data_IF_864360177214
#
_entry.id   IF_864360177214
#
_cell.length_a   1.000
_cell.length_b   1.000
_cell.length_c   1.000
_cell.angle_alpha   90.00
_cell.angle_beta   90.00
_cell.angle_gamma   90.00
#
_symmetry.space_group_name_H-M   'P 1'
#
loop_
_entity.id
_entity.type
_entity.pdbx_description
1 polymer ?
#
# COMPACT_ATOMS: atom_id res chain seq x y z
N UNK A 1 0.40 38.63 31.51
CA UNK A 1 -1.46 38.33 31.67
C UNK A 1 -2.04 38.23 32.82
N UNK A 2 -3.40 38.12 32.63
CA UNK A 2 -4.10 39.03 33.42
C UNK A 2 -4.45 36.74 34.25
N UNK A 3 -3.85 36.55 35.06
CA UNK A 3 -4.45 35.17 35.43
C UNK A 3 -5.74 34.83 35.78
N UNK A 4 -6.39 34.08 34.58
CA UNK A 4 -7.74 33.91 34.34
C UNK A 4 -8.27 33.39 35.57
N UNK A 5 -7.55 32.68 36.58
CA UNK A 5 -8.46 32.34 37.42
C UNK A 5 -7.09 31.94 39.17
N UNK A 6 -7.44 32.37 39.90
CA UNK A 6 -6.55 32.78 40.95
C UNK A 6 -6.14 31.69 41.74
N UNK A 7 -5.29 31.75 42.77
CA UNK A 7 -4.92 30.50 43.60
C UNK A 7 -5.85 30.49 44.96
N UNK A 8 -6.02 31.64 45.13
CA UNK A 8 -7.45 32.20 46.35
C UNK A 8 -8.72 31.82 45.93
N UNK A 9 -9.30 31.99 44.47
CA UNK A 9 -10.68 31.30 44.05
C UNK A 9 -10.52 30.04 43.89
N UNK A 10 -9.16 29.56 43.35
CA UNK A 10 -9.68 28.03 42.93
C UNK A 10 -9.32 27.08 44.15
N UNK A 11 -8.97 27.98 45.47
CA UNK A 11 -8.26 26.85 46.91
C UNK A 11 -9.66 27.40 47.02
N UNK A 12 -10.63 28.27 47.51
CA UNK A 12 -12.08 28.73 47.93
C UNK A 12 -12.97 27.65 47.22
N UNK A 13 -12.99 27.14 46.12
CA UNK A 13 -13.71 26.94 45.51
C UNK A 13 -13.77 24.78 45.26
N UNK A 14 -12.23 24.85 45.51
CA UNK A 14 -11.71 23.39 45.58
C UNK A 14 -11.96 22.85 47.07
N UNK A 15 -11.88 23.86 48.09
CA UNK A 15 -12.95 23.39 49.43
C UNK A 15 -14.18 22.96 49.47
N UNK A 16 -14.73 23.52 48.70
CA UNK A 16 -16.51 23.33 48.40
C UNK A 16 -16.88 22.45 47.59
N UNK A 17 -15.83 22.15 46.93
CA UNK A 17 -16.63 21.04 45.95
C UNK A 17 -15.84 19.78 45.65
N UNK A 18 -16.80 18.66 44.87
CA UNK A 18 -16.35 17.08 45.42
C UNK A 18 -15.96 16.72 43.79
N UNK A 19 -15.61 17.09 43.29
CA UNK A 19 -14.41 17.12 41.62
C UNK A 19 -14.43 18.33 41.17
N UNK A 20 -13.57 17.96 39.93
CA UNK A 20 -13.03 19.23 39.17
C UNK A 20 -14.21 19.55 38.13
N UNK A 21 -15.18 18.18 37.72
CA UNK A 21 -16.43 18.80 36.79
C UNK A 21 -17.49 19.20 38.23
N UNK A 22 -17.57 19.54 39.43
CA UNK A 22 -18.33 19.95 39.88
C UNK A 22 -17.56 22.06 40.26
N UNK A 23 -16.56 21.86 40.03
CA UNK A 23 -15.67 23.27 40.03
C UNK A 23 -15.68 23.60 38.85
N UNK A 24 -16.22 23.32 37.74
CA UNK A 24 -16.60 23.75 36.62
C UNK A 24 -18.25 24.32 36.69
N UNK A 25 -18.67 23.77 37.12
CA UNK A 25 -20.30 23.74 37.20
C UNK A 25 -20.44 25.36 37.99
N UNK A 26 -19.70 25.08 39.31
CA UNK A 26 -19.96 26.52 40.23
C UNK A 26 -18.79 27.58 39.45
N UNK A 27 -18.15 27.48 38.55
CA UNK A 27 -17.42 28.31 37.99
C UNK A 27 -18.29 29.01 36.88
N UNK A 28 -19.74 28.15 36.65
CA UNK A 28 -20.09 28.51 35.47
C UNK A 28 -19.86 27.96 34.04
N UNK A 29 -18.57 27.19 34.17
CA UNK A 29 -17.86 27.52 32.41
C UNK A 29 -18.42 26.05 31.86
N UNK A 30 -18.26 26.04 30.42
CA UNK A 30 -18.49 24.90 29.83
C UNK A 30 -17.86 23.83 30.05
N UNK A 31 -18.68 22.19 29.87
CA UNK A 31 -18.03 21.13 30.58
C UNK A 31 -17.41 20.68 29.21
N UNK A 32 -16.21 21.34 29.03
CA UNK A 32 -15.24 21.06 27.84
C UNK A 32 -14.04 20.28 28.34
N UNK A 33 -13.64 19.66 27.81
CA UNK A 33 -12.40 18.80 27.97
C UNK A 33 -10.87 19.37 27.89
N UNK A 34 -10.95 20.77 27.63
CA UNK A 34 -10.01 22.19 28.06
C UNK A 34 -10.24 22.76 28.94
N UNK A 35 -10.79 23.21 29.38
CA UNK A 35 -11.20 23.45 30.53
C UNK A 35 -11.26 22.47 31.97
N UNK A 36 -11.79 21.42 31.91
CA UNK A 36 -10.58 20.19 32.59
C UNK A 36 -9.57 20.28 32.93
N UNK A 37 -8.54 19.96 32.17
CA UNK A 37 -7.57 19.71 31.83
C UNK A 37 -6.64 21.19 32.46
N UNK A 38 -7.44 22.75 31.84
CA UNK A 38 -6.81 23.74 32.79
C UNK A 38 -7.04 24.06 33.94
N UNK A 39 -7.70 23.83 34.55
CA UNK A 39 -8.55 23.78 35.95
C UNK A 39 -7.42 22.57 36.86
N UNK A 40 -7.41 21.54 36.16
CA UNK A 40 -6.63 20.55 37.07
C UNK A 40 -5.03 20.58 36.97
N UNK A 41 -4.14 20.98 35.82
CA UNK A 41 -3.12 21.75 35.89
C UNK A 41 -2.43 22.79 36.82
N UNK A 42 -3.81 23.60 36.96
CA UNK A 42 -3.81 24.83 37.84
C UNK A 42 -4.05 24.63 39.60
N UNK A 43 -4.32 23.28 39.68
CA UNK A 43 -4.55 23.16 41.20
C UNK A 43 -3.27 22.48 41.42
N UNK A 44 -3.33 21.62 40.50
CA UNK A 44 -1.49 21.23 40.56
C UNK A 44 -0.83 22.33 41.04
N UNK A 45 -0.21 23.45 39.75
CA UNK A 45 0.77 24.08 40.25
C UNK A 45 0.56 25.41 41.11
N UNK A 46 -0.52 25.30 41.84
CA UNK A 46 -0.94 26.09 42.92
C UNK A 46 -0.78 25.07 44.75
N UNK A 47 -0.52 23.91 44.18
CA UNK A 47 -0.08 23.33 45.40
C UNK A 47 -1.92 23.07 45.92
N UNK A 48 -3.16 23.11 45.45
CA UNK A 48 -4.19 23.20 46.32
C UNK A 48 -4.67 22.07 46.31
N UNK A 49 -4.78 21.23 47.52
CA UNK A 49 -5.45 20.09 47.89
C UNK A 49 -6.58 19.66 47.41
N UNK A 50 -6.89 18.48 47.12
CA UNK A 50 -7.74 17.67 46.52
C UNK A 50 -7.86 16.46 46.62
N UNK A 51 -7.35 15.74 47.67
CA UNK A 51 -7.53 14.55 48.35
C UNK A 51 -9.00 14.25 48.52
N UNK A 52 -9.63 14.75 48.79
CA UNK A 52 -11.41 14.89 49.04
C UNK A 52 -11.96 14.52 48.09
N UNK A 53 -11.73 14.91 46.52
CA UNK A 53 -12.42 14.95 45.21
C UNK A 53 -12.75 13.48 45.18
N UNK A 54 -13.68 12.87 45.23
CA UNK A 54 -14.71 12.18 44.81
C UNK A 54 -14.34 11.23 46.12
N UNK A 55 -14.44 11.40 47.46
CA UNK A 55 -14.61 10.89 48.27
C UNK A 55 -16.08 10.67 48.51
N UNK A 56 -16.35 9.40 49.11
CA UNK A 56 -18.10 8.52 49.07
C UNK A 56 -18.64 8.43 47.84
N UNK A 57 -17.69 8.41 46.64
CA UNK A 57 -18.06 7.63 45.48
C UNK A 57 -17.73 6.10 45.37
N UNK A 58 -19.02 5.60 45.07
CA UNK A 58 -18.99 3.85 45.45
C UNK A 58 -17.64 3.93 44.44
N UNK A 59 -16.48 2.84 44.61
CA UNK A 59 -15.25 2.46 43.87
C UNK A 59 -16.13 0.96 43.04
N UNK A 60 -17.00 2.10 41.87
CA UNK A 60 -17.08 1.17 40.65
C UNK A 60 -16.24 0.13 39.77
N UNK A 61 -14.71 -0.02 40.80
CA UNK A 61 -13.84 -0.85 40.18
C UNK A 61 -13.15 0.76 39.12
N UNK A 62 -12.06 0.89 39.11
CA UNK A 62 -11.37 0.15 37.43
C UNK A 62 -11.53 -0.98 37.58
N UNK A 63 -12.03 -1.79 36.95
CA UNK A 63 -11.86 -3.26 36.60
C UNK A 63 -10.67 -3.68 36.60
N UNK A 64 -9.75 -3.96 37.34
CA UNK A 64 -8.12 -4.53 37.85
C UNK A 64 -8.53 -5.47 36.55
N UNK A 65 -7.91 -5.54 35.18
CA UNK A 65 -7.36 -6.94 34.93
C UNK A 65 -5.89 -7.72 34.81
N UNK A 66 -5.90 -7.81 35.99
CA UNK A 66 -4.55 -8.45 36.55
C UNK A 66 -4.44 -9.87 34.89
N UNK A 67 -3.17 -9.78 35.29
CA UNK A 67 -2.15 -10.64 34.20
C UNK A 67 -2.92 -12.36 34.61
N UNK A 68 -3.58 -12.58 35.71
CA UNK A 68 -3.70 -14.11 35.55
C UNK A 68 -5.01 -14.20 34.90
N UNK A 69 -6.13 -13.26 35.43
CA UNK A 69 -7.31 -13.33 34.90
C UNK A 69 -7.27 -13.20 33.49
N UNK A 70 -6.56 -12.08 32.85
CA UNK A 70 -5.95 -12.12 31.46
C UNK A 70 -5.67 -13.50 30.61
N UNK A 71 -4.82 -13.94 31.41
CA UNK A 71 -3.95 -15.18 30.96
C UNK A 71 -5.18 -16.33 30.72
N UNK A 72 -6.12 -16.32 32.16
CA UNK A 72 -6.51 -17.16 32.22
C UNK A 72 -8.03 -17.49 30.95
N UNK A 73 -7.95 -16.00 30.84
CA UNK A 73 -9.33 -15.36 30.01
C UNK A 73 -8.96 -15.64 28.60
N UNK A 74 -7.96 -15.42 28.44
CA UNK A 74 -7.30 -15.55 27.12
C UNK A 74 -7.16 -17.16 26.50
N UNK A 75 -6.57 -18.00 27.50
CA UNK A 75 -6.79 -19.30 27.71
C UNK A 75 -7.78 -20.12 26.87
N UNK A 76 -8.77 -19.61 27.27
CA UNK A 76 -10.36 -19.83 27.21
C UNK A 76 -11.52 -19.09 26.13
N UNK A 77 -10.35 -18.50 25.81
CA UNK A 77 -11.20 -17.71 24.35
C UNK A 77 -10.44 -18.03 23.01
N UNK A 78 -11.14 -17.36 22.37
CA UNK A 78 -10.14 -17.36 20.63
C UNK A 78 -10.40 -15.76 19.80
N UNK A 79 -10.91 -15.34 20.92
CA UNK A 79 -11.02 -13.56 20.27
C UNK A 79 -10.92 -12.48 21.99
N UNK A 80 -10.32 -11.38 21.62
CA UNK A 80 -10.48 -10.70 22.86
C UNK A 80 -11.96 -10.18 22.89
N UNK A 81 -13.05 -10.26 22.34
CA UNK A 81 -14.51 -10.03 22.59
C UNK A 81 -15.18 -11.41 23.19
N UNK A 82 -14.14 -12.62 22.84
CA UNK A 82 -14.48 -14.29 23.53
C UNK A 82 -14.10 -13.80 25.02
N UNK A 83 -12.94 -13.32 25.15
CA UNK A 83 -12.71 -13.01 26.27
C UNK A 83 -13.50 -11.74 27.31
N UNK A 84 -13.59 -10.49 26.51
CA UNK A 84 -14.79 -10.13 27.22
C UNK A 84 -16.41 -10.67 27.68
N UNK A 85 -16.55 -11.50 26.55
CA UNK A 85 -17.92 -12.45 27.03
C UNK A 85 -18.04 -13.46 28.50
N UNK A 86 -16.44 -13.88 28.66
CA UNK A 86 -15.50 -15.16 29.26
C UNK A 86 -15.53 -13.92 30.90
N UNK A 87 -15.47 -12.65 30.67
CA UNK A 87 -14.98 -11.48 32.04
C UNK A 87 -16.29 -10.84 32.24
N UNK A 88 -17.63 -11.79 31.86
CA UNK A 88 -18.51 -11.26 32.03
C UNK A 88 -18.78 -9.37 31.55
N UNK A 89 -18.08 -9.05 30.59
CA UNK A 89 -18.30 -7.74 30.04
C UNK A 89 -19.45 -7.58 28.76
N UNK A 90 -19.81 -6.96 28.56
CA UNK A 90 -20.39 -6.16 27.41
C UNK A 90 -19.35 -5.15 26.45
N UNK A 91 -19.21 -5.90 25.08
CA UNK A 91 -18.00 -5.08 23.99
C UNK A 91 -18.45 -3.98 24.00
N UNK A 92 -17.37 -3.01 24.22
CA UNK A 92 -17.53 -1.43 23.60
C UNK A 92 -15.31 -1.53 23.11
N UNK A 93 -15.21 -0.18 22.11
CA UNK A 93 -14.11 0.03 22.12
C UNK A 93 -12.89 0.70 22.82
N UNK A 94 -13.26 0.88 23.71
CA UNK A 94 -12.04 1.45 24.83
C UNK A 94 -11.74 0.36 25.93
N UNK A 95 -12.30 -0.44 26.39
CA UNK A 95 -12.19 -2.15 26.60
C UNK A 95 -11.07 -2.59 25.94
N UNK A 96 -12.37 -2.55 24.29
CA UNK A 96 -11.41 -4.11 23.64
C UNK A 96 -9.79 -2.96 23.45
N UNK A 97 -9.26 -2.16 23.00
CA UNK A 97 -8.13 -1.60 23.01
C UNK A 97 -7.18 -1.08 24.59
N UNK A 98 -7.97 -1.07 25.10
CA UNK A 98 -7.54 -1.49 26.79
C UNK A 98 -6.59 -3.53 26.83
N UNK A 99 -7.93 -3.90 26.85
CA UNK A 99 -7.14 -5.28 26.94
C UNK A 99 -6.36 -5.99 25.81
N UNK A 100 -6.15 -5.26 24.65
CA UNK A 100 -5.32 -5.68 23.47
C UNK A 100 -3.84 -5.16 23.90
N UNK A 101 -4.02 -3.90 24.91
CA UNK A 101 -2.06 -3.38 25.29
C UNK A 101 -1.87 -4.13 26.31
N UNK A 102 -2.78 -4.83 27.38
CA UNK A 102 -2.29 -5.30 28.13
C UNK A 102 -2.08 -6.67 27.92
N UNK A 103 -2.45 -7.26 26.70
CA UNK A 103 -2.30 -8.82 26.49
C UNK A 103 -0.79 -8.65 26.06
N UNK A 104 -0.25 -8.10 25.57
CA UNK A 104 1.19 -6.86 24.98
C UNK A 104 1.83 -6.87 26.09
N UNK A 105 1.42 -5.95 26.80
CA UNK A 105 2.11 -6.00 28.26
C UNK A 105 2.58 -6.58 29.16
N UNK A 106 1.56 -7.93 29.09
CA UNK A 106 2.03 -9.08 30.23
C UNK A 106 2.45 -10.17 29.57
N UNK A 107 2.82 -10.02 28.11
CA UNK A 107 3.74 -11.03 27.00
C UNK A 107 2.05 -12.52 27.06
N UNK A 108 1.29 -12.31 26.87
CA UNK A 108 0.05 -13.08 27.50
C UNK A 108 0.26 -14.02 25.70
N UNK A 109 -0.07 -15.33 25.56
CA UNK A 109 0.02 -16.10 24.32
C UNK A 109 -1.09 -16.09 24.14
N UNK A 110 -1.38 -15.40 22.48
CA UNK A 110 -3.17 -14.91 22.06
C UNK A 110 -2.70 -15.62 20.62
N UNK A 111 -1.49 -16.52 20.19
CA UNK A 111 -1.17 -17.36 19.07
C UNK A 111 -2.49 -18.12 18.62
N UNK A 112 -3.18 -18.40 19.41
CA UNK A 112 -4.44 -19.31 19.23
C UNK A 112 -5.53 -18.41 18.71
N UNK A 113 -5.73 -16.88 18.85
CA UNK A 113 -6.63 -16.36 18.52
C UNK A 113 -7.25 -16.33 17.21
N UNK A 114 -8.23 -16.69 17.11
CA UNK A 114 -9.10 -17.15 15.48
C UNK A 114 -9.39 -15.64 14.97
N UNK A 115 -8.86 -14.49 15.52
CA UNK A 115 -9.62 -13.26 15.07
C UNK A 115 -8.02 -12.46 15.57
N UNK A 116 -7.15 -11.48 14.83
CA UNK A 116 -6.25 -10.71 14.31
C UNK A 116 -6.99 -8.99 13.86
N UNK A 117 -7.48 -8.71 14.83
CA UNK A 117 -8.09 -7.48 13.92
C UNK A 117 -8.10 -6.17 15.81
N UNK A 118 -8.04 -4.94 14.51
CA UNK A 118 -8.39 -3.80 15.64
C UNK A 118 -10.10 -3.75 16.06
N UNK A 119 -10.73 -4.77 15.64
CA UNK A 119 -12.28 -4.62 16.00
C UNK A 119 -13.28 -3.94 14.67
N UNK A 120 -12.40 -3.70 13.80
CA UNK A 120 -12.90 -2.79 12.16
C UNK A 120 -13.07 -4.09 11.23
N UNK A 121 -11.37 -4.96 11.18
CA UNK A 121 -11.87 -5.59 9.99
C UNK A 121 -12.29 -7.12 10.55
N UNK A 122 -13.20 -7.58 10.37
CA UNK A 122 -13.79 -8.91 10.56
C UNK A 122 -13.32 -9.77 10.11
N UNK A 123 -12.49 -10.38 9.65
CA UNK A 123 -11.59 -11.84 9.42
C UNK A 123 -11.79 -12.85 10.22
N UNK A 124 -12.65 -13.75 10.15
CA UNK A 124 -12.69 -15.00 11.03
C UNK A 124 -11.77 -16.10 9.95
N UNK A 125 -10.86 -16.33 10.49
CA UNK A 125 -9.87 -17.77 9.65
C UNK A 125 -10.79 -18.44 8.80
N UNK A 126 -10.36 -18.92 7.62
CA UNK A 126 -11.22 -19.99 7.47
C UNK A 126 -10.86 -21.56 8.14
N UNK A 127 -11.98 -21.97 7.94
CA UNK A 127 -11.53 -23.26 8.88
C UNK A 127 -10.33 -24.49 8.68
N UNK A 128 -9.79 -24.52 9.48
CA UNK A 128 -8.29 -25.33 9.00
C UNK A 128 -8.54 -26.24 8.02
N UNK A 129 -9.84 -27.34 8.38
CA UNK A 129 -10.25 -28.87 7.55
C UNK A 129 -10.29 -28.32 5.98
N UNK A 130 -11.10 -27.45 5.67
CA UNK A 130 -11.76 -26.84 4.44
C UNK A 130 -10.25 -26.03 4.04
N UNK A 131 -9.67 -25.21 4.53
CA UNK A 131 -8.46 -24.71 3.99
C UNK A 131 -7.44 -25.52 3.57
N UNK A 132 -7.23 -27.08 4.61
CA UNK A 132 -6.11 -27.97 3.93
C UNK A 132 -6.22 -28.58 3.06
N UNK A 133 -7.47 -28.94 2.84
CA UNK A 133 -7.88 -29.82 1.75
C UNK A 133 -8.19 -28.98 0.17
N UNK A 134 -8.61 -27.91 0.27
CA UNK A 134 -8.24 -26.87 -0.56
C UNK A 134 -6.65 -26.25 -0.81
N UNK A 135 -5.95 -26.13 -0.34
CA UNK A 135 -5.02 -26.01 -0.18
C UNK A 135 -3.66 -26.86 -1.10
N UNK A 136 -4.63 -28.44 -0.57
CA UNK A 136 -3.37 -29.66 -0.94
C UNK A 136 -4.16 -29.21 -2.24
N UNK A 137 -4.97 -29.53 -3.24
CA UNK A 137 -5.24 -30.09 -4.32
C UNK A 137 -5.25 -28.96 -5.68
N UNK A 138 -4.57 -27.43 -5.07
CA UNK A 138 -4.85 -26.43 -5.84
C UNK A 138 -3.27 -25.82 -5.98
N UNK A 139 -2.85 -25.13 -7.32
CA UNK A 139 -1.52 -24.62 -7.05
C UNK A 139 -1.48 -23.03 -7.33
N UNK A 140 -2.48 -22.80 -6.66
CA UNK A 140 -2.77 -21.45 -6.58
C UNK A 140 -3.59 -20.49 -5.52
N UNK A 141 -3.38 -19.71 -5.11
CA UNK A 141 -4.40 -18.90 -4.20
C UNK A 141 -5.61 -18.88 -4.75
N UNK A 142 -5.42 -18.07 -6.07
CA UNK A 142 -7.03 -18.06 -6.77
C UNK A 142 -7.94 -19.44 -6.67
N UNK A 143 -6.60 -20.96 -7.35
CA UNK A 143 -7.60 -21.79 -6.99
C UNK A 143 -8.34 -22.05 -5.73
N UNK A 144 -7.65 -22.14 -4.46
CA UNK A 144 -8.04 -22.08 -3.23
C UNK A 144 -9.07 -21.21 -2.85
N UNK A 145 -9.44 -19.91 -3.59
CA UNK A 145 -10.49 -19.02 -3.36
C UNK A 145 -12.04 -19.48 -3.84
N UNK A 146 -11.26 -20.21 -5.46
CA UNK A 146 -12.67 -20.76 -5.85
C UNK A 146 -13.01 -21.83 -5.33
N UNK A 147 -12.27 -22.68 -5.00
CA UNK A 147 -12.41 -24.06 -4.47
C UNK A 147 -13.68 -24.04 -2.81
N UNK A 148 -12.57 -22.87 -2.29
CA UNK A 148 -14.24 -22.24 -1.05
C UNK A 148 -15.08 -21.51 -1.19
N UNK A 149 -15.72 -21.29 -2.62
CA UNK A 149 -17.05 -20.41 -2.95
C UNK A 149 -16.49 -19.24 -2.49
N UNK A 150 -15.60 -18.52 -2.61
CA UNK A 150 -15.44 -16.92 -2.52
C UNK A 150 -15.19 -16.15 -3.65
N UNK A 151 -15.41 -14.78 -3.51
CA UNK A 151 -15.48 -14.03 -4.28
C UNK A 151 -13.63 -13.59 -4.26
N UNK A 152 -12.78 -13.46 -5.64
CA UNK A 152 -11.46 -13.34 -6.29
C UNK A 152 -11.25 -11.55 -5.92
N UNK A 153 -11.28 -11.30 -5.06
CA UNK A 153 -10.78 -9.63 -4.37
C UNK A 153 -10.20 -9.86 -3.25
N UNK A 154 -9.53 -8.25 -2.82
CA UNK A 154 -8.31 -8.18 -2.29
C UNK A 154 -8.55 -8.71 -0.58
N UNK A 155 -9.73 -8.64 0.25
CA UNK A 155 -10.14 -9.09 1.11
C UNK A 155 -10.05 -10.90 1.47
N UNK A 156 -10.78 -11.04 0.50
CA UNK A 156 -10.69 -13.11 0.24
C UNK A 156 -8.94 -13.25 -0.08
N UNK A 157 -8.03 -13.04 -0.61
CA UNK A 157 -7.47 -13.20 -0.72
C UNK A 157 -6.29 -12.52 0.69
N UNK A 158 -6.28 -11.37 1.16
CA UNK A 158 -5.47 -11.10 2.84
C UNK A 158 -6.01 -12.53 3.50
N UNK A 159 -7.25 -12.53 3.43
CA UNK A 159 -7.92 -13.87 4.75
C UNK A 159 -7.20 -14.67 4.20
N UNK A 160 -7.13 -15.49 2.64
CA UNK A 160 -6.42 -16.70 2.58
C UNK A 160 -5.33 -16.71 3.24
N UNK A 161 -4.19 -16.13 3.17
CA UNK A 161 -3.09 -15.84 3.45
C UNK A 161 -2.45 -16.03 4.63
N UNK A 162 -3.43 -15.20 5.75
CA UNK A 162 -3.39 -15.14 7.21
C UNK A 162 -4.12 -16.01 7.39
N UNK A 163 -4.96 -16.75 6.74
CA UNK A 163 -5.61 -18.63 7.19
C UNK A 163 -4.13 -19.42 7.43
N UNK A 164 -4.00 -19.06 5.66
CA UNK A 164 -2.51 -20.34 5.53
C UNK A 164 -1.32 -20.56 6.24
N UNK A 165 -1.46 -18.74 6.89
CA UNK A 165 0.02 -18.79 7.59
C UNK A 165 -0.46 -19.00 9.26
N UNK A 166 -1.71 -18.48 9.95
CA UNK A 166 -2.27 -19.33 10.91
C UNK A 166 -2.06 -20.63 11.33
N UNK A 167 -2.40 -21.64 10.57
CA UNK A 167 -2.77 -22.83 10.24
C UNK A 167 -1.23 -23.94 9.68
N UNK A 168 -0.38 -22.89 9.11
CA UNK A 168 0.87 -23.34 8.80
C UNK A 168 0.97 -24.40 7.90
N UNK A 169 0.02 -24.21 7.17
CA UNK A 169 -0.33 -24.91 5.87
C UNK A 169 0.74 -24.60 4.68
N UNK A 170 1.63 -25.81 4.29
CA UNK A 170 2.67 -25.47 3.30
C UNK A 170 1.97 -25.15 1.82
N UNK A 171 2.47 -24.48 1.07
CA UNK A 171 2.20 -23.54 -0.56
C UNK A 171 3.29 -23.38 -1.07
N UNK A 172 4.81 -24.43 -0.85
CA UNK A 172 5.45 -24.47 -1.76
C UNK A 172 5.37 -24.82 -2.56
N UNK A 173 4.41 -25.54 -3.44
CA UNK A 173 3.54 -26.42 -4.65
C UNK A 173 3.26 -24.92 -5.28
N UNK A 174 2.86 -24.19 -5.24
CA UNK A 174 1.57 -23.04 -5.51
C UNK A 174 2.71 -22.45 -6.50
N UNK A 175 2.46 -22.19 -7.84
CA UNK A 175 3.11 -21.80 -9.20
C UNK A 175 2.67 -20.22 -9.43
N UNK A 176 2.37 -19.96 -8.72
CA UNK A 176 1.96 -18.07 -8.74
C UNK A 176 3.65 -17.18 -8.99
N UNK A 177 3.04 -16.24 -10.16
CA UNK A 177 3.90 -15.40 -10.37
C UNK A 177 5.54 -15.26 -10.61
N UNK A 178 6.25 -16.72 -10.28
CA UNK A 178 7.21 -16.82 -10.59
C UNK A 178 7.82 -17.39 -12.32
N UNK A 179 6.70 -17.75 -12.86
CA UNK A 179 7.47 -18.43 -14.27
C UNK A 179 8.70 -17.46 -15.19
N UNK A 180 8.43 -15.97 -15.08
CA UNK A 180 9.34 -15.24 -15.47
C UNK A 180 10.57 -14.05 -14.31
N UNK A 181 10.19 -14.85 -13.17
CA UNK A 181 10.82 -13.66 -12.28
C UNK A 181 12.34 -14.18 -12.44
N UNK A 182 13.36 -12.96 -13.05
CA UNK A 182 15.12 -13.17 -13.18
C UNK A 182 14.75 -13.52 -14.75
N UNK A 183 14.49 -14.15 -15.82
CA UNK A 183 13.84 -14.24 -16.96
C UNK A 183 14.14 -12.94 -18.11
N UNK A 184 15.57 -12.48 -18.29
CA UNK A 184 15.77 -11.64 -19.43
C UNK A 184 15.09 -12.32 -20.64
N UNK A 185 13.77 -12.48 -21.32
CA UNK A 185 12.98 -13.03 -22.58
C UNK A 185 14.23 -11.82 -23.46
N UNK A 186 15.03 -13.05 -23.65
CA UNK A 186 16.00 -12.38 -24.96
C UNK A 186 15.01 -11.81 -26.33
N UNK A 187 15.11 -11.25 -27.39
CA UNK A 187 13.95 -11.32 -28.57
C UNK A 187 13.80 -12.79 -28.97
N UNK A 188 12.26 -12.79 -29.15
CA UNK A 188 11.30 -13.71 -29.74
C UNK A 188 11.35 -14.31 -31.41
N UNK A 189 12.34 -13.11 -32.03
CA UNK A 189 12.17 -13.19 -32.79
C UNK A 189 14.11 -12.67 -33.45
N UNK A 190 14.16 -12.56 -34.84
CA UNK A 190 15.44 -12.92 -34.72
C UNK A 190 15.78 -11.11 -35.44
N UNK A 191 17.43 -10.54 -35.56
CA UNK A 191 17.28 -9.72 -36.46
C UNK A 191 16.80 -9.85 -38.36
N UNK A 192 17.21 -11.08 -38.49
CA UNK A 192 16.72 -11.61 -40.05
C UNK A 192 14.84 -11.55 -40.06
N UNK A 193 14.47 -11.89 -39.18
CA UNK A 193 12.97 -11.57 -39.07
C UNK A 193 12.66 -10.75 -39.40
N UNK A 194 13.17 -9.19 -38.41
CA UNK A 194 13.03 -8.25 -38.70
C UNK A 194 13.40 -7.07 -39.37
N UNK A 195 14.72 -7.29 -39.99
CA UNK A 195 15.27 -6.57 -40.95
C UNK A 195 15.57 -6.19 -41.68
N UNK A 196 13.97 -6.71 -42.18
CA UNK A 196 13.67 -6.96 -44.02
C UNK A 196 12.65 -6.01 -44.20
N UNK A 197 12.66 -5.94 -45.97
CA UNK A 197 11.44 -5.31 -46.37
C UNK A 197 9.95 -6.45 -46.16
N UNK A 198 9.38 -5.25 -46.02
CA UNK A 198 7.77 -6.35 -45.24
C UNK A 198 6.74 -6.26 -47.06
N UNK A 199 5.66 -7.17 -46.90
CA UNK A 199 5.25 -7.01 -47.80
C UNK A 199 3.93 -6.13 -47.38
N UNK A 200 3.53 -5.14 -48.96
CA UNK A 200 2.50 -4.40 -48.41
C UNK A 200 0.92 -5.04 -47.59
N UNK A 201 0.77 -3.75 -46.67
CA UNK A 201 -0.66 -4.50 -45.77
C UNK A 201 0.00 -4.78 -44.79
N UNK A 202 1.65 -5.18 -44.31
CA UNK A 202 1.97 -5.35 -43.31
C UNK A 202 1.97 -4.68 -42.03
N UNK A 203 1.59 -4.64 -40.70
CA UNK A 203 1.56 -3.94 -39.73
C UNK A 203 2.93 -2.91 -39.18
N UNK A 204 3.36 -1.91 -38.87
CA UNK A 204 4.70 -1.59 -39.05
C UNK A 204 5.05 -1.95 -37.57
N UNK A 205 6.00 -2.28 -37.81
CA UNK A 205 7.03 -2.97 -36.68
C UNK A 205 7.60 -1.82 -35.75
N UNK A 206 6.94 -1.36 -34.45
CA UNK A 206 7.77 -0.59 -33.15
C UNK A 206 9.29 -0.60 -33.51
N UNK A 207 9.48 0.85 -33.19
CA UNK A 207 10.51 1.63 -33.32
C UNK A 207 11.78 0.73 -32.36
N UNK A 208 11.47 0.65 -30.85
CA UNK A 208 11.84 -0.07 -30.15
C UNK A 208 12.74 -1.51 -30.25
N UNK A 209 11.69 -1.91 -31.00
CA UNK A 209 12.36 -3.50 -31.58
C UNK A 209 13.10 -3.64 -32.91
N UNK A 210 13.04 -2.66 -33.58
CA UNK A 210 13.95 -2.42 -34.77
C UNK A 210 15.56 -2.08 -34.06
N UNK A 211 15.57 -1.15 -33.09
CA UNK A 211 16.57 -0.61 -32.39
C UNK A 211 17.24 -1.59 -31.53
N UNK A 212 16.31 -2.27 -30.65
CA UNK A 212 16.89 -3.65 -30.05
C UNK A 212 17.39 -4.72 -30.94
N UNK A 213 17.38 -4.75 -32.51
CA UNK A 213 17.90 -5.56 -33.32
C UNK A 213 19.00 -4.87 -33.84
N UNK A 214 19.08 -3.97 -34.49
CA UNK A 214 20.53 -3.31 -34.80
C UNK A 214 21.27 -3.54 -33.90
N UNK A 215 21.01 -2.74 -32.76
CA UNK A 215 21.97 -2.90 -31.68
C UNK A 215 22.78 -4.57 -31.22
N UNK A 216 21.73 -5.52 -31.21
CA UNK A 216 22.22 -6.58 -31.18
C UNK A 216 22.99 -7.34 -32.79
N UNK A 217 22.88 -6.18 -33.67
CA UNK A 217 23.98 -6.91 -34.85
C UNK A 217 24.93 -5.99 -34.55
N UNK A 218 25.30 -5.38 -33.72
CA UNK A 218 26.20 -4.69 -33.21
C UNK A 218 26.25 -3.36 -34.37
N UNK A 219 25.20 -2.79 -34.57
CA UNK A 219 24.85 -1.39 -35.00
C UNK A 219 25.45 0.05 -33.75
N UNK A 220 26.13 1.13 -33.96
CA UNK A 220 26.25 1.48 -32.69
C UNK A 220 25.17 2.33 -32.29
N UNK A 221 24.58 2.48 -30.65
CA UNK A 221 23.67 2.69 -30.01
C UNK A 221 23.86 4.29 -30.00
N UNK A 222 23.98 5.23 -31.27
CA UNK A 222 24.39 6.51 -30.90
C UNK A 222 23.57 7.28 -32.54
N UNK A 223 23.14 8.37 -31.62
CA UNK A 223 22.85 9.75 -33.02
C UNK A 223 23.68 9.64 -34.04
N UNK A 224 23.27 9.09 -35.22
CA UNK A 224 24.14 8.85 -36.14
C UNK A 224 24.25 10.59 -36.76
N UNK A 225 23.48 11.32 -36.66
CA UNK A 225 23.90 12.63 -37.14
C UNK A 225 24.79 13.48 -36.07
N UNK A 226 24.42 13.44 -34.81
CA UNK A 226 25.50 14.31 -33.94
C UNK A 226 25.76 13.55 -32.95
N UNK A 227 26.48 11.84 -33.02
CA UNK A 227 27.25 11.02 -32.12
C UNK A 227 26.11 11.51 -30.94
N UNK A 228 25.15 12.14 -30.31
CA UNK A 228 24.59 11.69 -29.02
C UNK A 228 24.47 10.03 -28.54
N UNK A 229 24.95 9.93 -27.63
CA UNK A 229 24.74 8.80 -26.69
C UNK A 229 22.84 8.67 -26.30
N UNK A 230 22.37 7.48 -25.74
CA UNK A 230 21.29 7.34 -25.67
C UNK A 230 21.18 7.78 -24.31
N UNK A 231 21.55 8.81 -23.68
CA UNK A 231 21.42 9.74 -22.39
C UNK A 231 21.31 11.28 -22.64
N UNK A 232 20.67 11.84 -22.01
CA UNK A 232 20.51 13.26 -22.07
C UNK A 232 20.39 14.00 -20.62
N UNK A 233 21.40 14.72 -20.96
CA UNK A 233 21.20 15.07 -19.13
C UNK A 233 21.79 14.14 -18.10
N UNK A 234 22.25 13.34 -17.71
CA UNK A 234 22.35 12.47 -17.05
C UNK A 234 21.22 10.88 -16.97
N UNK A 235 20.40 11.42 -18.22
CA UNK A 235 18.72 10.46 -17.62
C UNK A 235 18.90 9.88 -19.49
N UNK A 236 18.55 8.54 -18.70
CA UNK A 236 17.84 7.89 -20.41
C UNK A 236 17.31 8.42 -21.13
N UNK A 237 17.69 8.71 -22.21
CA UNK A 237 17.34 8.97 -23.62
C UNK A 237 17.01 7.59 -24.84
N UNK A 238 15.82 7.49 -24.84
CA UNK A 238 15.65 6.63 -26.67
C UNK A 238 16.25 7.48 -27.97
N UNK A 239 17.14 6.35 -28.46
CA UNK A 239 17.15 7.14 -29.57
C UNK A 239 15.90 6.75 -30.90
N UNK A 240 15.55 7.47 -31.52
CA UNK A 240 14.41 7.17 -32.53
C UNK A 240 15.29 6.32 -33.15
N UNK A 241 14.77 5.50 -33.99
CA UNK A 241 14.81 4.59 -35.41
C UNK A 241 13.94 5.45 -36.67
N UNK A 242 14.45 5.96 -37.57
CA UNK A 242 14.11 6.75 -38.85
C UNK A 242 14.82 5.55 -40.30
N UNK A 243 13.43 6.18 -40.74
CA UNK A 243 13.76 5.21 -42.06
C UNK A 243 14.04 6.52 -42.86
N UNK A 244 15.51 6.22 -43.28
CA UNK A 244 16.49 6.71 -44.69
C UNK A 244 15.47 7.46 -45.97
N UNK A 245 14.01 6.09 -46.89
CA UNK A 245 13.50 6.47 -47.49
C UNK A 245 11.95 6.79 -47.11
N UNK A 246 12.17 7.06 -45.81
CA UNK A 246 10.60 7.21 -45.12
C UNK A 246 9.64 6.03 -45.47
N UNK A 247 9.73 4.92 -45.80
CA UNK A 247 8.99 3.67 -45.79
C UNK A 247 9.08 3.20 -44.91
N UNK A 248 8.19 2.94 -44.00
CA UNK A 248 8.18 2.11 -43.04
C UNK A 248 7.88 0.22 -43.18
N UNK A 249 7.65 -0.10 -44.26
CA UNK A 249 8.25 -1.17 -44.85
C UNK A 249 9.22 -2.18 -45.07
N UNK A 250 10.21 -0.86 -45.32
CA UNK A 250 11.86 -0.96 -45.44
C UNK A 250 12.30 -1.34 -44.79
N UNK A 251 12.64 -2.01 -43.48
CA UNK A 251 13.16 -2.10 -42.37
C UNK A 251 14.84 -2.97 -42.33
N UNK A 252 14.60 -2.64 -43.90
CA UNK A 252 16.20 -3.47 -44.46
C UNK A 252 17.70 -2.32 -43.53
N UNK A 253 18.42 -2.69 -42.90
CA UNK A 253 19.28 -2.39 -42.09
C UNK A 253 20.28 -1.09 -42.99
N UNK A 254 20.39 -0.94 -44.31
CA UNK A 254 21.03 0.10 -45.07
C UNK A 254 19.58 1.51 -45.37
N UNK A 255 17.78 0.77 -44.80
CA UNK A 255 17.48 1.89 -44.67
C UNK A 255 17.26 2.80 -43.45
N UNK A 256 17.55 2.12 -42.43
CA UNK A 256 17.36 2.17 -40.70
C UNK A 256 18.75 3.17 -40.34
N UNK A 257 18.70 3.94 -39.88
CA UNK A 257 19.36 4.80 -39.02
C UNK A 257 18.97 4.82 -37.15
N UNK A 258 19.71 5.45 -36.51
CA UNK A 258 19.65 5.59 -35.29
C UNK A 258 19.57 7.26 -35.10
N UNK A 259 18.34 7.73 -34.62
CA UNK A 259 18.43 9.38 -33.97
C UNK A 259 18.34 9.74 -33.18
N UNK A 260 18.38 10.67 -32.37
CA UNK A 260 17.91 11.51 -30.99
C UNK A 260 16.63 11.98 -31.31
N UNK A 261 15.77 12.16 -30.60
CA UNK A 261 14.52 13.25 -30.94
C UNK A 261 14.86 14.35 -31.52
N UNK A 262 15.81 15.22 -31.10
CA UNK A 262 16.35 16.52 -31.35
C UNK A 262 16.42 16.58 -33.24
N UNK A 263 17.77 15.52 -33.56
CA UNK A 263 17.52 15.29 -34.84
C UNK A 263 17.01 14.69 -35.86
N UNK A 264 16.03 13.70 -35.03
CA UNK A 264 14.88 13.38 -35.73
C UNK A 264 14.23 14.01 -36.38
N UNK A 265 13.15 15.38 -35.43
CA UNK A 265 12.56 16.38 -35.81
C UNK A 265 12.58 17.24 -36.74
N UNK A 266 13.80 17.11 -37.50
CA UNK A 266 14.31 17.35 -38.53
C UNK A 266 14.54 17.10 -39.75
N UNK A 267 14.24 15.79 -39.75
CA UNK A 267 14.50 14.73 -41.04
C UNK A 267 13.25 15.40 -42.35
N UNK A 268 13.37 15.20 -43.20
CA UNK A 268 12.26 15.55 -44.48
C UNK A 268 11.42 14.23 -44.17
N UNK A 269 11.13 13.34 -43.43
CA UNK A 269 10.77 12.19 -43.18
C UNK A 269 9.84 12.13 -41.88
N UNK A 270 10.03 12.81 -41.13
CA UNK A 270 9.75 13.21 -39.60
C UNK A 270 8.00 13.39 -39.12
N UNK A 271 7.57 12.87 -38.56
CA UNK A 271 6.03 12.89 -38.58
C UNK A 271 5.10 12.56 -39.94
N UNK A 272 5.56 12.33 -40.64
CA UNK A 272 5.02 11.83 -42.16
C UNK A 272 5.20 13.27 -42.99
N UNK A 273 6.23 14.18 -42.65
CA UNK A 273 6.26 14.97 -43.38
C UNK A 273 6.68 15.14 -44.78
N UNK A 274 6.39 13.72 -45.22
CA UNK A 274 6.86 13.61 -46.84
C UNK A 274 5.94 13.02 -47.48
N UNK A 275 4.88 13.02 -47.24
CA UNK A 275 3.06 12.54 -47.18
C UNK A 275 2.65 12.84 -48.40
N UNK A 276 3.34 13.98 -48.70
CA UNK A 276 2.80 15.47 -50.04
C UNK A 276 3.67 15.38 -51.29
N UNK A 277 4.55 14.96 -51.43
CA UNK A 277 5.74 15.13 -51.89
C UNK A 277 6.14 13.98 -53.36
N UNK A 278 4.72 13.23 -53.65
CA UNK A 278 4.24 12.43 -54.70
C UNK A 278 4.10 13.61 -56.04
N UNK A 279 4.47 14.73 -55.99
CA UNK A 279 4.14 15.77 -56.98
C UNK A 279 5.21 16.23 -57.75
N UNK A 280 6.34 15.29 -59.03
CA UNK A 280 7.24 16.03 -59.46
C UNK A 280 7.14 17.13 -59.69
N UNK A 281 8.49 17.98 -59.58
CA UNK A 281 8.81 19.15 -59.92
C UNK A 281 8.34 19.17 -61.42
N UNK A 282 7.41 20.36 -61.61
CA UNK A 282 7.16 20.73 -63.13
C UNK A 282 8.46 21.50 -63.70
N UNK A 283 8.68 21.26 -64.82
CA UNK A 283 10.09 21.28 -65.61
C UNK A 283 9.88 23.22 -65.19
N UNK A 284 11.34 23.72 -64.24
CA UNK A 284 11.50 25.11 -64.76
C UNK A 284 12.30 24.58 -66.72
N UNK A 285 11.40 25.03 -67.34
CA UNK A 285 11.46 25.62 -68.52
C UNK A 285 11.65 27.16 -68.88
N UNK A 286 12.78 27.83 -69.08
CA UNK A 286 13.01 29.12 -70.08
C UNK A 286 11.89 30.41 -68.77
#
# INVERSE_FOLDING_TARGET
MPVKYTRELLASLAAESTSVNDMMRRLGVPMAGGTHSYLSKRLRHYGIDTTHFNEGRPDYGRRRYPREILAEAAAHSDSINAMMAHLGVTPYDSLYSYLKRRLVEFGIDTTHFTFRGDGRDRVGAVAKGALEHAVAEHRSLRGVILALGMVDCGSSRTLLRESIAFHRLDTSHFTGRAHNKGRKTGPRRTPEDLLVRRPPGSQRVPGDRLRAMLVHIGHPDVCEMCGAPPTWLGHPMTLEVDHINGDWLDNRRDNLRLLCPNCHSITPTYCGRNRNRDTPPEAAAA
#
